data_IF_153447119558
#
_entry.id   IF_153447119558
#
_cell.length_a   1.000
_cell.length_b   1.000
_cell.length_c   1.000
_cell.angle_alpha   90.00
_cell.angle_beta   90.00
_cell.angle_gamma   90.00
#
_symmetry.space_group_name_H-M   'P 1'
#
loop_
_entity.id
_entity.type
_entity.pdbx_description
1 polymer ?
#
# COMPACT_ATOMS: atom_id res chain seq x y z
N UNK A 1 0.57 -15.85 -4.72
CA UNK A 1 1.70 -15.05 -3.34
C UNK A 1 1.36 -13.27 -3.87
N UNK A 2 0.64 -12.37 -2.84
CA UNK A 2 1.19 -11.35 -2.50
C UNK A 2 2.72 -10.66 -2.73
N UNK A 3 3.19 -10.02 -3.35
CA UNK A 3 4.34 -10.16 -3.36
C UNK A 3 4.72 -8.97 -2.31
N UNK A 4 5.44 -8.88 -0.85
CA UNK A 4 5.65 -8.44 0.00
C UNK A 4 6.27 -6.86 -0.70
N UNK A 5 5.34 -5.87 0.04
CA UNK A 5 6.33 -4.38 -0.37
C UNK A 5 8.12 -4.56 0.53
N UNK A 6 8.74 -4.16 -0.24
CA UNK A 6 10.33 -4.08 0.64
C UNK A 6 9.83 -3.22 1.37
N UNK A 7 10.61 -3.49 3.10
CA UNK A 7 10.66 -2.93 3.97
C UNK A 7 11.35 -1.37 3.73
N UNK A 8 12.22 -1.12 2.91
CA UNK A 8 12.76 -0.20 2.06
C UNK A 8 11.92 1.14 1.74
N UNK A 9 10.89 0.27 0.92
CA UNK A 9 9.99 0.98 0.16
C UNK A 9 8.87 1.80 0.97
N UNK A 10 8.67 1.04 2.42
CA UNK A 10 7.39 1.20 2.98
C UNK A 10 7.95 2.12 4.18
N UNK A 11 9.48 2.39 4.38
CA UNK A 11 9.80 3.58 5.17
C UNK A 11 9.88 4.90 4.05
N UNK A 12 10.50 4.56 2.65
CA UNK A 12 9.93 5.60 1.93
C UNK A 12 8.31 5.88 2.01
N UNK A 13 7.63 5.11 2.19
CA UNK A 13 6.16 5.41 2.23
C UNK A 13 5.53 6.58 3.18
N UNK A 14 6.19 6.76 4.31
CA UNK A 14 5.76 7.27 5.53
C UNK A 14 6.27 9.14 5.51
N UNK A 15 7.61 9.25 4.58
CA UNK A 15 8.07 10.20 3.87
C UNK A 15 7.32 11.01 2.93
N UNK A 16 7.24 12.17 2.81
CA UNK A 16 6.49 12.78 1.62
C UNK A 16 8.07 12.69 0.41
N UNK A 17 7.81 13.32 -0.69
CA UNK A 17 8.58 13.12 -1.67
C UNK A 17 9.80 13.75 -2.02
N UNK A 18 9.57 14.85 -1.50
CA UNK A 18 10.83 15.70 -1.20
C UNK A 18 11.56 15.27 -0.44
N UNK A 19 11.05 14.97 0.58
CA UNK A 19 12.03 14.04 1.77
C UNK A 19 12.76 12.99 1.43
N UNK A 20 11.29 11.73 1.23
CA UNK A 20 12.62 10.52 0.74
C UNK A 20 13.33 10.99 -0.50
N UNK A 21 13.12 12.18 -1.34
CA UNK A 21 14.26 12.20 -2.38
C UNK A 21 15.71 13.09 -1.80
N UNK A 22 15.62 13.81 -0.68
CA UNK A 22 16.50 14.19 -0.13
C UNK A 22 17.30 13.16 1.01
N UNK A 23 16.69 11.85 1.76
CA UNK A 23 17.43 11.23 2.33
C UNK A 23 17.84 9.92 1.50
N UNK A 24 17.31 9.77 0.24
CA UNK A 24 17.64 8.57 -0.65
C UNK A 24 17.66 8.83 -1.82
N UNK A 25 17.93 9.82 -2.24
CA UNK A 25 18.88 10.40 -3.58
C UNK A 25 20.18 10.24 -3.78
N UNK A 26 20.61 10.97 -4.27
CA UNK A 26 21.84 11.64 -4.98
C UNK A 26 22.78 11.58 -3.69
N UNK A 27 22.36 12.31 -2.92
CA UNK A 27 23.46 12.81 -1.66
C UNK A 27 22.68 11.86 -0.43
N UNK A 28 22.01 10.53 -0.57
CA UNK A 28 22.30 9.90 1.08
C UNK A 28 22.07 8.52 -0.16
N UNK A 29 21.13 7.39 0.11
CA UNK A 29 20.80 6.02 -0.21
C UNK A 29 21.11 5.40 -1.87
N UNK A 30 21.39 6.62 -2.13
CA UNK A 30 21.17 6.49 -4.05
C UNK A 30 19.71 4.81 -4.78
N UNK A 31 18.81 5.05 -3.46
CA UNK A 31 17.86 4.55 -3.90
C UNK A 31 16.55 4.67 -4.30
N UNK A 32 16.35 5.90 -4.71
CA UNK A 32 15.06 6.75 -4.89
C UNK A 32 15.62 7.12 -7.05
N UNK A 33 14.98 6.32 -7.47
CA UNK A 33 14.38 6.27 -8.95
C UNK A 33 13.12 7.30 -9.26
N UNK A 34 13.45 8.50 -9.31
CA UNK A 34 12.01 9.05 -10.20
C UNK A 34 10.93 8.65 -11.16
N UNK A 35 11.65 7.86 -12.02
CA UNK A 35 10.56 7.16 -12.99
C UNK A 35 9.36 5.88 -11.93
N UNK A 36 10.40 5.19 -10.42
CA UNK A 36 9.40 4.36 -9.93
C UNK A 36 9.05 4.28 -8.57
N UNK A 37 10.36 5.22 -8.23
CA UNK A 37 9.90 5.62 -7.05
C UNK A 37 8.35 6.13 -6.39
N UNK A 38 7.98 7.12 -7.06
CA UNK A 38 6.83 8.34 -7.18
C UNK A 38 5.62 7.18 -7.08
N UNK A 39 5.04 6.19 -8.29
CA UNK A 39 4.63 5.32 -7.94
C UNK A 39 4.39 4.34 -7.24
N UNK A 40 5.68 3.31 -6.47
CA UNK A 40 6.22 2.51 -5.41
C UNK A 40 5.50 2.88 -4.09
N UNK A 41 6.30 4.71 -3.61
CA UNK A 41 5.55 4.60 -2.64
C UNK A 41 3.79 5.27 -2.60
N UNK A 42 3.46 5.71 -3.28
CA UNK A 42 1.86 5.60 -3.41
C UNK A 42 1.39 4.67 -3.15
N UNK A 43 1.58 3.77 -3.89
CA UNK A 43 0.93 2.49 -3.73
C UNK A 43 1.29 1.86 -2.58
N UNK A 44 2.51 2.08 -1.94
CA UNK A 44 2.72 1.26 -0.19
C UNK A 44 1.71 1.87 0.54
N UNK A 45 2.34 3.45 0.31
CA UNK A 45 1.15 4.24 1.43
C UNK A 45 -0.36 3.86 1.74
N UNK A 46 -1.19 3.36 0.52
CA UNK A 46 -2.51 3.25 0.38
C UNK A 46 -2.68 1.62 0.28
N UNK A 47 -1.79 0.55 0.27
CA UNK A 47 -1.71 -0.69 0.23
C UNK A 47 -2.93 -1.18 0.73
N UNK A 48 -2.74 -1.02 2.25
CA UNK A 48 -3.77 -1.45 3.23
C UNK A 48 -5.31 -1.11 3.27
N UNK A 49 -5.79 0.63 2.75
CA UNK A 49 -7.09 0.56 2.16
C UNK A 49 -7.63 0.05 1.10
N UNK A 50 -6.19 0.13 -0.35
CA UNK A 50 -6.42 -0.80 -1.50
C UNK A 50 -7.01 -2.23 -1.02
N UNK A 51 -6.42 -3.06 0.23
CA UNK A 51 -6.29 -4.00 0.53
C UNK A 51 -7.75 -4.24 1.06
N UNK A 52 -8.29 -3.43 1.90
CA UNK A 52 -9.41 -3.38 2.58
C UNK A 52 -10.86 -3.45 1.27
N UNK A 53 -10.85 -2.35 0.09
CA UNK A 53 -11.38 -2.43 -0.55
C UNK A 53 -11.70 -4.06 -1.53
N UNK A 54 -10.81 -4.23 -1.74
CA UNK A 54 -10.41 -5.39 -1.92
C UNK A 54 -11.10 -6.25 -1.87
N UNK A 55 -11.01 -6.46 -0.05
CA UNK A 55 -11.60 -7.40 1.04
C UNK A 55 -12.85 -7.01 0.49
N UNK A 56 -13.58 -5.93 1.05
CA UNK A 56 -14.96 -5.89 0.89
C UNK A 56 -15.49 -6.25 -0.40
N UNK A 57 -14.96 -6.05 -1.26
CA UNK A 57 -15.43 -6.30 -2.67
C UNK A 57 -15.73 -7.86 -2.79
N UNK A 58 -15.13 -8.88 -2.30
CA UNK A 58 -15.33 -10.02 -1.95
C UNK A 58 -16.28 -10.50 -1.53
N UNK A 59 -16.68 -9.91 -0.20
CA UNK A 59 -17.58 -10.35 0.84
C UNK A 59 -18.78 -10.00 -0.27
N UNK A 60 -19.02 -8.50 -0.45
CA UNK A 60 -20.13 -8.05 -1.62
C UNK A 60 -20.47 -8.93 -2.62
N UNK A 61 -19.33 -9.55 -3.17
CA UNK A 61 -19.93 -10.68 -4.11
C UNK A 61 -20.04 -12.24 -4.12
N UNK A 62 -19.62 -12.14 -2.87
CA UNK A 62 -20.53 -13.47 -2.19
C UNK A 62 -21.77 -13.83 -2.03
N UNK A 63 -22.79 -14.25 -2.85
CA UNK A 63 -24.19 -14.33 -2.16
C UNK A 63 -24.39 -14.69 -0.76
N UNK A 64 -24.15 -16.07 -0.60
CA UNK A 64 -23.78 -17.05 0.48
C UNK A 64 -23.58 -17.03 2.03
N UNK A 65 -22.85 -15.59 2.40
CA UNK A 65 -22.59 -15.14 3.32
C UNK A 65 -23.83 -13.84 4.24
N UNK A 66 -24.93 -14.06 3.84
CA UNK A 66 -26.04 -13.93 4.47
C UNK A 66 -26.17 -14.29 5.88
N UNK A 67 -25.24 -14.27 6.81
CA UNK A 67 -25.56 -14.92 8.10
C UNK A 67 -26.60 -13.81 8.94
N UNK A 68 -27.53 -15.05 8.99
CA UNK A 68 -29.07 -14.43 9.81
C UNK A 68 -28.39 -13.99 11.14
N UNK A 69 -28.71 -12.58 11.88
CA UNK A 69 -28.14 -11.71 12.79
C UNK A 69 -29.07 -11.27 13.43
N UNK A 70 -30.46 -12.05 13.96
CA UNK A 70 -31.06 -11.58 15.47
C UNK A 70 -32.83 -11.92 14.71
N UNK A 71 -32.81 -13.10 15.27
CA UNK A 71 -33.70 -13.61 16.36
C UNK A 71 -33.50 -13.21 17.82
N UNK A 72 -34.57 -12.12 18.42
CA UNK A 72 -35.14 -12.25 19.18
C UNK A 72 -35.80 -10.69 19.57
#
# INVERSE_FOLDING_TARGET
>A
MVKAIPAKCKKCAMLSAAQAQELHGELGDRCWSPAVCYSRRSYARHRDHRNLIRSRQRVNTDPDLVVNGCEY
#
